data_IF_846016732566
#
_entry.id   IF_846016732566
#
_cell.length_a   1.000
_cell.length_b   1.000
_cell.length_c   1.000
_cell.angle_alpha   90.00
_cell.angle_beta   90.00
_cell.angle_gamma   90.00
#
_symmetry.space_group_name_H-M   'P 1'
#
loop_
_entity.id
_entity.type
_entity.pdbx_description
1 polymer ?
#
# COMPACT_ATOMS: atom_id res chain seq x y z
N UNK A 1 -44.69 33.73 22.42
CA UNK A 1 -43.23 33.73 22.13
C UNK A 1 -42.49 32.57 22.24
N UNK A 2 -41.76 32.48 21.43
CA UNK A 2 -41.30 30.52 21.79
C UNK A 2 -39.96 30.50 22.59
N UNK A 3 -39.88 29.51 22.70
CA UNK A 3 -38.61 28.97 23.42
C UNK A 3 -38.74 27.47 24.09
N UNK A 4 -39.31 26.54 23.20
CA UNK A 4 -39.31 25.09 23.58
C UNK A 4 -39.03 23.90 22.60
N UNK A 5 -37.86 24.58 22.01
CA UNK A 5 -36.62 24.01 20.57
C UNK A 5 -35.11 23.97 20.73
N UNK A 6 -35.27 24.07 21.48
CA UNK A 6 -33.38 24.04 21.81
C UNK A 6 -32.73 22.77 22.12
N UNK A 7 -33.38 22.19 23.34
CA UNK A 7 -32.22 21.22 24.01
C UNK A 7 -32.86 19.51 23.60
N UNK A 8 -33.99 19.65 22.17
CA UNK A 8 -33.83 18.44 21.43
C UNK A 8 -32.66 18.56 20.28
N UNK A 9 -32.76 19.89 20.05
CA UNK A 9 -31.11 19.86 18.83
C UNK A 9 -29.89 19.59 19.50
N UNK A 10 -29.75 20.06 20.32
CA UNK A 10 -28.53 19.83 21.44
C UNK A 10 -28.34 18.50 21.72
N UNK A 11 -28.99 17.78 22.36
CA UNK A 11 -29.07 16.15 22.24
C UNK A 11 -28.67 15.78 21.07
N UNK A 12 -29.30 15.83 19.89
CA UNK A 12 -29.06 15.29 18.42
C UNK A 12 -27.89 15.35 18.16
N UNK A 13 -27.05 16.54 18.68
CA UNK A 13 -25.39 17.49 17.59
C UNK A 13 -24.95 16.68 18.67
N UNK A 14 -24.90 16.58 19.87
CA UNK A 14 -23.80 15.77 20.98
C UNK A 14 -23.92 14.20 20.15
N UNK A 15 -25.26 13.51 20.14
CA UNK A 15 -25.31 12.17 19.37
C UNK A 15 -24.38 11.87 18.44
N UNK A 16 -24.68 13.29 17.13
CA UNK A 16 -23.93 13.09 15.96
C UNK A 16 -22.32 13.64 16.45
N UNK A 17 -21.89 14.02 16.99
CA UNK A 17 -20.47 14.55 17.15
C UNK A 17 -19.92 13.33 17.72
N UNK A 18 -20.67 12.47 18.44
CA UNK A 18 -20.00 11.29 19.79
C UNK A 18 -20.04 9.80 18.78
N UNK A 19 -21.33 9.71 17.67
CA UNK A 19 -20.85 8.44 17.07
C UNK A 19 -19.52 9.27 15.82
N UNK A 20 -19.74 9.73 15.37
CA UNK A 20 -18.29 10.58 14.50
C UNK A 20 -17.13 10.48 15.30
N UNK A 21 -17.03 10.84 16.19
CA UNK A 21 -15.36 10.54 17.10
C UNK A 21 -15.49 9.01 17.09
N UNK A 22 -16.47 8.55 17.34
CA UNK A 22 -15.99 7.04 17.43
C UNK A 22 -15.94 6.18 15.77
N UNK A 23 -16.38 6.78 15.20
CA UNK A 23 -16.30 6.03 13.72
C UNK A 23 -14.76 7.04 13.34
N UNK A 24 -14.17 7.93 13.55
CA UNK A 24 -12.81 8.53 12.99
C UNK A 24 -11.61 7.15 14.01
N UNK A 25 -11.86 7.14 15.52
CA UNK A 25 -11.40 6.34 16.11
C UNK A 25 -11.22 5.03 15.85
N UNK A 26 -12.23 4.47 15.08
CA UNK A 26 -12.26 2.95 14.50
C UNK A 26 -11.53 3.04 13.27
N UNK A 27 -11.86 3.89 12.65
CA UNK A 27 -11.20 3.81 11.31
C UNK A 27 -9.59 3.68 11.77
N UNK A 28 -8.91 5.08 12.38
CA UNK A 28 -7.73 4.82 13.28
C UNK A 28 -7.20 3.68 13.35
N UNK A 29 -7.87 2.77 14.35
CA UNK A 29 -7.87 1.46 14.81
C UNK A 29 -7.42 0.46 13.10
N UNK A 30 -8.40 0.46 12.32
CA UNK A 30 -8.51 -0.36 11.54
C UNK A 30 -7.36 -0.21 10.59
N UNK A 31 -6.67 1.15 10.57
CA UNK A 31 -5.74 1.48 9.65
C UNK A 31 -4.39 1.07 10.66
N UNK A 32 -4.29 0.81 11.79
CA UNK A 32 -2.96 0.67 12.66
C UNK A 32 -3.17 -1.08 12.40
N UNK A 33 -3.54 -1.37 12.62
CA UNK A 33 -4.06 -2.83 12.55
C UNK A 33 -3.36 -3.24 10.64
N UNK A 34 -3.95 -2.45 10.00
CA UNK A 34 -3.46 -3.18 8.66
C UNK A 34 -2.19 -2.94 8.37
N UNK A 35 -1.46 -1.56 9.09
CA UNK A 35 -0.19 -1.63 9.07
C UNK A 35 0.50 -3.00 9.85
N UNK A 36 0.16 -3.33 10.86
CA UNK A 36 0.87 -4.10 12.18
C UNK A 36 1.29 -5.73 10.74
N UNK A 37 -0.17 -5.74 9.99
CA UNK A 37 -0.11 -7.12 9.44
C UNK A 37 0.40 -7.00 8.66
N UNK A 38 0.59 -5.61 7.82
CA UNK A 38 1.34 -5.42 6.19
C UNK A 38 3.21 -5.80 6.72
N UNK A 39 3.22 -5.52 7.63
CA UNK A 39 4.65 -5.38 8.63
C UNK A 39 5.50 -6.88 8.82
N UNK A 40 4.46 -7.85 9.70
CA UNK A 40 4.14 -8.90 9.49
C UNK A 40 4.25 -9.94 8.11
N UNK A 41 3.23 -9.68 7.37
CA UNK A 41 3.93 -9.91 5.59
C UNK A 41 5.04 -9.45 5.16
N UNK A 42 6.00 -8.35 5.57
CA UNK A 42 7.22 -7.94 5.06
C UNK A 42 8.22 -8.99 6.09
N UNK A 43 8.03 -9.26 7.01
CA UNK A 43 9.04 -9.71 7.97
C UNK A 43 8.98 -11.09 7.17
N UNK A 44 8.10 -11.96 6.51
CA UNK A 44 8.07 -13.07 5.86
C UNK A 44 9.06 -13.16 4.63
N UNK A 45 9.55 -11.80 3.88
CA UNK A 45 10.19 -11.86 2.92
C UNK A 45 11.66 -11.07 3.58
N UNK A 46 11.73 -11.11 5.05
CA UNK A 46 12.63 -10.54 5.37
C UNK A 46 12.89 -8.99 4.80
N UNK A 47 12.04 -8.23 4.67
CA UNK A 47 11.90 -6.77 4.22
C UNK A 47 11.32 -6.07 5.97
N UNK A 48 12.13 -4.95 6.38
CA UNK A 48 11.71 -3.93 7.13
C UNK A 48 10.93 -2.84 6.61
N UNK A 49 10.26 -1.69 7.30
CA UNK A 49 10.10 -0.80 6.84
C UNK A 49 11.37 -0.14 6.62
N UNK A 50 12.46 0.33 7.03
CA UNK A 50 13.46 1.27 7.09
C UNK A 50 14.21 0.59 5.50
N UNK A 51 14.08 -0.46 5.20
CA UNK A 51 14.43 -0.90 4.31
C UNK A 51 13.87 -0.55 2.76
N UNK A 52 12.33 -0.52 3.10
CA UNK A 52 11.27 0.34 2.39
C UNK A 52 11.52 1.82 1.81
N UNK A 53 12.22 2.32 3.21
CA UNK A 53 12.52 3.93 2.65
C UNK A 53 13.56 4.00 2.30
N UNK A 54 14.68 3.20 2.24
CA UNK A 54 16.05 3.36 1.90
C UNK A 54 15.75 1.99 0.12
N UNK A 55 14.74 1.80 -0.06
CA UNK A 55 14.50 1.13 -1.46
C UNK A 55 13.31 2.06 -2.44
N UNK A 56 12.67 3.00 -1.61
CA UNK A 56 11.93 3.58 -2.61
C UNK A 56 12.24 4.42 -3.45
N UNK A 57 11.91 4.74 -4.74
CA UNK A 57 12.07 5.50 -5.80
C UNK A 57 11.73 7.00 -5.71
N UNK A 58 12.54 8.21 -5.47
CA UNK A 58 12.66 9.29 -5.18
C UNK A 58 12.33 10.33 -6.23
N UNK A 59 13.13 9.74 -7.56
CA UNK A 59 12.77 10.56 -8.73
C UNK A 59 11.27 9.77 -9.69
N UNK A 60 10.94 10.68 -10.40
CA UNK A 60 9.77 10.57 -11.48
C UNK A 60 10.21 9.47 -11.89
N UNK A 61 11.19 9.24 -13.03
CA UNK A 61 11.62 8.48 -14.09
C UNK A 61 11.64 6.67 -13.34
N UNK A 62 12.42 6.67 -11.95
CA UNK A 62 12.56 5.64 -11.09
C UNK A 62 11.12 5.31 -10.98
N UNK A 63 10.22 6.08 -10.34
CA UNK A 63 8.99 5.49 -10.15
C UNK A 63 8.05 5.02 -11.69
N UNK A 64 7.85 5.40 -12.47
CA UNK A 64 7.54 5.10 -13.47
C UNK A 64 8.57 3.47 -13.82
N UNK A 65 9.37 3.58 -14.01
CA UNK A 65 10.15 1.95 -13.74
C UNK A 65 9.82 1.13 -13.02
N UNK A 66 9.74 1.23 -11.93
CA UNK A 66 9.14 0.32 -10.80
C UNK A 66 7.66 0.06 -11.03
N UNK A 67 6.77 1.18 -11.62
CA UNK A 67 5.11 0.90 -11.93
C UNK A 67 5.33 0.37 -13.05
N UNK A 68 6.09 0.35 -14.30
CA UNK A 68 5.86 -0.42 -15.38
C UNK A 68 6.56 -2.10 -14.50
N UNK A 69 7.61 -2.84 -13.84
CA UNK A 69 7.53 -3.65 -13.68
C UNK A 69 6.53 -4.32 -12.80
N UNK A 70 5.89 -3.52 -11.59
CA UNK A 70 4.72 -3.83 -10.71
C UNK A 70 3.41 -4.55 -11.89
N UNK A 71 3.29 -3.46 -12.51
CA UNK A 71 2.25 -3.78 -13.85
C UNK A 71 2.36 -4.70 -14.76
N UNK A 72 3.99 -5.21 -14.76
CA UNK A 72 4.07 -6.71 -15.38
C UNK A 72 3.60 -7.59 -14.86
N UNK A 73 4.36 -7.65 -13.49
CA UNK A 73 4.09 -8.92 -13.00
C UNK A 73 2.67 -8.94 -11.98
N UNK A 74 1.96 -7.98 -11.88
CA UNK A 74 0.30 -8.30 -11.82
C UNK A 74 -0.66 -8.46 -13.13
N UNK A 75 -0.06 -8.69 -14.17
CA UNK A 75 -0.60 -9.05 -15.65
C UNK A 75 0.07 -10.50 -16.00
N UNK A 76 1.19 -10.99 -14.90
CA UNK A 76 1.03 -12.40 -15.35
C UNK A 76 0.68 -13.13 -13.96
N UNK A 77 0.01 -13.36 -13.84
CA UNK A 77 -0.87 -14.23 -12.55
C UNK A 77 0.34 -15.83 -12.21
N UNK A 78 0.63 -16.37 -12.98
CA UNK A 78 1.59 -17.86 -12.81
C UNK A 78 3.08 -17.25 -12.62
N UNK A 79 3.91 -16.27 -13.12
CA UNK A 79 4.85 -15.25 -12.33
C UNK A 79 4.53 -15.02 -10.42
N UNK A 80 3.71 -14.05 -10.88
CA UNK A 80 3.03 -14.02 -9.39
C UNK A 80 3.21 -15.21 -8.30
N UNK A 81 2.56 -16.14 -8.54
CA UNK A 81 2.16 -17.31 -7.54
C UNK A 81 3.35 -17.56 -7.42
N UNK A 82 4.21 -18.20 -8.86
CA UNK A 82 5.76 -18.21 -8.21
C UNK A 82 6.74 -17.53 -7.76
N UNK A 83 6.83 -16.15 -7.63
CA UNK A 83 7.15 -15.57 -6.84
C UNK A 83 6.72 -15.59 -5.53
N UNK A 84 5.53 -15.79 -5.30
CA UNK A 84 4.78 -15.84 -3.63
C UNK A 84 5.32 -17.01 -2.99
N UNK A 85 5.14 -18.18 -3.90
CA UNK A 85 6.03 -19.59 -3.40
C UNK A 85 7.28 -19.76 -2.95
N UNK A 86 8.10 -18.79 -4.38
CA UNK A 86 9.72 -19.00 -3.76
C UNK A 86 10.43 -17.85 -3.11
N UNK A 87 9.30 -16.87 -2.61
CA UNK A 87 9.94 -15.91 -2.36
C UNK A 87 11.08 -15.13 -3.21
N UNK A 88 11.01 -15.31 -4.23
CA UNK A 88 11.67 -14.75 -5.12
C UNK A 88 11.40 -14.39 -6.50
N UNK A 89 12.34 -13.31 -6.76
CA UNK A 89 11.68 -12.35 -8.11
C UNK A 89 12.70 -13.10 -8.92
N UNK A 90 12.32 -13.26 -10.28
CA UNK A 90 13.11 -13.74 -11.45
C UNK A 90 13.76 -12.64 -12.16
N UNK A 91 14.59 -12.23 -11.34
CA UNK A 91 15.34 -10.71 -12.07
C UNK A 91 15.83 -11.01 -13.58
N UNK A 92 16.56 -12.34 -13.52
CA UNK A 92 16.60 -12.61 -15.35
C UNK A 92 16.13 -12.45 -16.43
N UNK A 93 14.81 -12.99 -16.18
CA UNK A 93 13.46 -13.12 -16.98
C UNK A 93 12.70 -11.52 -17.01
N UNK A 94 12.22 -10.85 -16.16
CA UNK A 94 12.23 -9.75 -16.11
C UNK A 94 12.94 -8.70 -16.54
N UNK A 95 14.86 -8.83 -16.75
CA UNK A 95 15.65 -8.10 -17.99
C UNK A 95 15.52 -8.49 -18.81
N UNK A 96 15.00 -9.50 -19.39
CA UNK A 96 14.89 -9.50 -20.57
C UNK A 96 13.14 -9.30 -21.16
N UNK A 97 12.58 -9.66 -20.75
CA UNK A 97 10.89 -9.36 -20.56
C UNK A 97 11.05 -7.73 -20.77
N UNK A 98 11.50 -7.39 -19.58
CA UNK A 98 11.33 -5.11 -19.67
C UNK A 98 12.36 -4.57 -20.24
N UNK A 99 13.69 -5.00 -20.80
CA UNK A 99 14.97 -4.29 -21.00
C UNK A 99 15.00 -3.32 -19.79
N UNK A 100 14.80 -3.82 -18.59
CA UNK A 100 15.26 -3.08 -17.69
C UNK A 100 16.94 -3.81 -16.86
N UNK A 101 18.00 -3.33 -16.56
CA UNK A 101 18.67 -3.32 -16.53
C UNK A 101 19.17 -4.26 -15.22
N UNK A 102 19.39 -5.05 -14.59
CA UNK A 102 19.39 -6.10 -13.50
C UNK A 102 19.57 -5.62 -12.44
N UNK A 103 21.03 -4.66 -12.31
CA UNK A 103 21.44 -3.68 -11.06
C UNK A 103 19.97 -2.49 -10.81
N UNK A 104 18.75 -2.46 -11.21
CA UNK A 104 18.03 -1.30 -10.89
C UNK A 104 17.19 -2.23 -10.30
N UNK A 105 16.53 -3.06 -10.90
CA UNK A 105 15.95 -4.47 -10.51
C UNK A 105 16.27 -4.68 -9.24
N UNK A 106 17.61 -5.02 -9.14
CA UNK A 106 17.93 -5.76 -7.64
C UNK A 106 17.89 -4.52 -6.75
N UNK A 107 18.13 -2.90 -6.81
CA UNK A 107 17.88 -1.62 -5.84
C UNK A 107 16.63 -1.37 -5.46
N UNK A 108 15.35 -2.07 -6.45
CA UNK A 108 14.04 -1.67 -6.21
C UNK A 108 13.62 -3.12 -5.78
N UNK A 109 13.69 -4.32 -5.35
CA UNK A 109 13.44 -5.37 -5.04
C UNK A 109 12.71 -5.39 -4.00
N UNK A 110 13.24 -4.95 -2.89
CA UNK A 110 12.22 -4.58 -1.52
C UNK A 110 10.92 -3.69 -2.16
N UNK A 111 11.32 -2.44 -2.50
CA UNK A 111 10.23 -2.10 -3.08
C UNK A 111 8.83 -2.58 -3.83
N UNK A 112 9.66 -3.18 -5.21
CA UNK A 112 8.72 -4.18 -5.55
C UNK A 112 7.74 -5.31 -4.80
N UNK A 113 8.48 -5.80 -4.46
CA UNK A 113 7.72 -6.94 -3.39
C UNK A 113 6.69 -6.04 -2.92
N UNK A 114 6.86 -5.49 -2.03
CA UNK A 114 6.01 -4.75 -0.80
C UNK A 114 4.60 -3.98 -1.59
N UNK A 115 4.88 -3.29 -2.88
CA UNK A 115 4.00 -3.29 -3.47
C UNK A 115 2.96 -4.15 -4.19
N UNK A 116 3.42 -5.30 -4.58
CA UNK A 116 2.76 -6.58 -4.56
C UNK A 116 2.49 -6.67 -3.48
N UNK A 117 2.84 -6.90 -2.75
CA UNK A 117 1.68 -7.44 -1.43
C UNK A 117 0.86 -6.74 -1.24
N UNK A 118 1.12 -5.38 -1.05
CA UNK A 118 -0.14 -4.41 -0.91
C UNK A 118 -1.72 -4.82 -2.07
N UNK A 119 -0.68 -4.21 -3.21
CA UNK A 119 -2.39 -4.98 -4.38
C UNK A 119 -2.22 -6.27 -4.71
N UNK A 120 -2.17 -7.92 -4.27
CA UNK A 120 -2.24 -8.78 -3.87
C UNK A 120 -2.82 -8.97 -2.89
N UNK A 121 -2.84 -8.27 -2.07
CA UNK A 121 -3.56 -8.66 -0.42
C UNK A 121 -4.82 -7.80 -0.05
N UNK A 122 -5.18 -7.84 1.06
CA UNK A 122 -6.29 -7.49 1.83
C UNK A 122 -5.54 -6.07 2.76
N UNK A 123 -5.63 -4.83 1.66
CA UNK A 123 -4.78 -3.73 2.24
C UNK A 123 -5.81 -2.48 2.22
N UNK A 124 -6.98 -2.33 1.92
CA UNK A 124 -7.82 -1.06 1.74
C UNK A 124 -7.16 -0.10 1.47
N UNK A 125 -7.06 0.61 2.83
CA UNK A 125 -6.03 1.85 3.42
C UNK A 125 -4.69 1.87 2.20
N UNK A 126 -3.61 1.11 2.84
CA UNK A 126 -2.33 1.37 2.29
C UNK A 126 -2.72 1.23 1.02
N UNK A 127 -3.77 0.24 0.35
CA UNK A 127 -3.78 0.47 -1.88
C UNK A 127 -4.30 2.20 -2.04
N UNK A 128 -4.64 2.60 -1.01
CA UNK A 128 -5.28 4.07 -1.24
C UNK A 128 -4.01 4.87 -1.10
N UNK A 129 -3.45 4.70 -0.04
CA UNK A 129 -1.80 5.58 -0.09
C UNK A 129 -0.75 5.29 -1.21
N UNK A 130 -1.00 4.11 -1.66
CA UNK A 130 -0.49 3.82 -2.90
C UNK A 130 -1.23 3.83 -4.28
N UNK A 131 -2.44 4.11 -4.52
CA UNK A 131 -2.50 4.40 -5.60
C UNK A 131 -2.67 5.75 -6.34
N UNK A 132 -2.32 7.00 -5.83
CA UNK A 132 -1.38 8.21 -6.58
C UNK A 132 0.18 7.96 -6.89
N UNK A 133 0.76 6.73 -6.39
CA UNK A 133 2.35 6.99 -5.98
C UNK A 133 2.67 6.74 -7.52
N UNK A 134 2.93 7.58 -8.30
CA UNK A 134 3.56 8.10 -9.80
C UNK A 134 2.49 8.46 -10.67
N UNK A 135 1.40 9.04 -10.66
CA UNK A 135 0.85 9.81 -11.40
C UNK A 135 1.33 11.39 -11.13
N UNK A 136 2.10 11.92 -12.20
CA UNK A 136 2.36 13.66 -11.84
C UNK A 136 0.88 14.05 -12.18
N UNK A 137 0.77 14.81 -11.36
CA UNK A 137 -0.42 15.76 -11.71
C UNK A 137 -0.29 17.16 -12.09
#
# INVERSE_FOLDING_TARGET
>A
MDSAGDDGRENSLIDIQSMKHYAEAETARNRALEIEQFKQELAKWNISFSDLVQASPKHVKTRLVCRRIIGYLLGHEEKLRWIFQKQMLPLADMEKDLLIPRKQLERFRKYIIAVLIIKTGDYPFLQEYVRDWGCDR
#
